data_IF_267441260119
#
_entry.id   IF_267441260119
#
_cell.length_a   1.000
_cell.length_b   1.000
_cell.length_c   1.000
_cell.angle_alpha   90.00
_cell.angle_beta   90.00
_cell.angle_gamma   90.00
#
_symmetry.space_group_name_H-M   'P 1'
#
loop_
_entity.id
_entity.type
_entity.pdbx_description
1 polymer ?
#
# COMPACT_ATOMS: atom_id res chain seq x y z
N UNK A 1 29.79 1.59 -29.56
CA UNK A 1 28.05 1.45 -29.49
C UNK A 1 27.87 1.55 -27.83
N UNK A 2 27.37 2.94 -27.34
CA UNK A 2 27.11 2.80 -25.82
C UNK A 2 25.91 2.38 -25.93
N UNK A 3 25.96 1.29 -25.25
CA UNK A 3 24.79 0.53 -24.97
C UNK A 3 23.78 1.19 -24.06
N UNK A 4 22.43 0.78 -24.41
CA UNK A 4 21.37 1.62 -23.50
C UNK A 4 21.70 1.67 -22.42
N UNK A 5 21.63 2.49 -21.06
CA UNK A 5 21.37 2.67 -20.23
C UNK A 5 20.13 3.13 -19.30
N UNK A 6 19.79 1.84 -18.41
CA UNK A 6 18.88 2.32 -18.16
C UNK A 6 18.49 1.50 -16.25
N UNK A 7 17.92 1.96 -15.45
CA UNK A 7 17.33 1.45 -14.22
C UNK A 7 15.89 0.57 -14.33
N UNK A 8 15.60 -0.63 -13.80
CA UNK A 8 14.06 -0.57 -13.94
C UNK A 8 14.12 -1.07 -12.20
N UNK A 9 12.89 -0.19 -11.44
CA UNK A 9 12.28 -0.60 -10.09
C UNK A 9 11.16 -0.80 -10.02
N UNK A 10 10.94 -2.03 -9.19
CA UNK A 10 9.41 -2.35 -8.89
C UNK A 10 9.15 -1.81 -7.32
N UNK A 11 8.08 -1.15 -7.09
CA UNK A 11 7.64 -0.63 -5.83
C UNK A 11 6.64 -1.75 -5.33
N UNK A 12 6.73 -2.66 -4.40
CA UNK A 12 5.64 -3.24 -3.46
C UNK A 12 5.08 -2.40 -2.40
N UNK A 13 4.35 -1.82 -2.30
CA UNK A 13 3.83 -1.14 -1.14
C UNK A 13 1.89 -1.83 -0.45
N UNK A 14 2.39 -1.67 1.27
CA UNK A 14 1.30 -2.35 1.62
C UNK A 14 0.18 -1.18 2.57
N UNK A 15 -0.84 -2.25 2.31
CA UNK A 15 -1.63 -1.24 3.05
C UNK A 15 -2.29 -1.53 4.35
N UNK A 16 -2.70 -0.73 5.40
CA UNK A 16 -3.15 -0.97 6.91
C UNK A 16 -2.51 -0.18 8.19
N UNK A 17 -2.91 1.03 7.99
CA UNK A 17 -2.20 1.46 9.15
C UNK A 17 -0.80 2.58 8.77
N UNK A 18 -0.65 4.16 9.13
CA UNK A 18 -0.43 4.55 8.37
C UNK A 18 1.44 4.76 8.89
N UNK A 19 2.19 3.81 7.80
CA UNK A 19 3.56 4.21 8.02
C UNK A 19 4.36 4.35 7.13
N UNK A 20 5.82 5.14 6.53
CA UNK A 20 6.29 4.78 5.06
C UNK A 20 7.39 4.43 5.38
N UNK A 21 8.42 2.68 5.69
CA UNK A 21 9.49 2.53 5.92
C UNK A 21 9.80 2.09 4.23
N UNK A 22 11.01 2.17 3.60
CA UNK A 22 11.22 1.87 2.72
C UNK A 22 12.34 0.59 3.11
N UNK A 23 12.32 -0.63 2.35
CA UNK A 23 13.20 -1.46 2.34
C UNK A 23 13.55 -1.81 0.92
N UNK A 24 14.92 -1.91 0.81
CA UNK A 24 15.53 -1.88 -0.27
C UNK A 24 16.28 -4.23 -0.32
N UNK A 25 15.59 -4.38 -1.59
CA UNK A 25 16.43 -5.82 -1.95
C UNK A 25 17.23 -5.87 -3.23
N UNK A 26 17.87 -5.74 -3.49
CA UNK A 26 18.48 -5.79 -5.16
C UNK A 26 18.72 -7.32 -5.31
N UNK A 27 18.57 -7.38 -6.80
CA UNK A 27 19.21 -8.48 -7.34
C UNK A 27 18.34 -8.66 -8.44
N UNK A 28 19.37 -9.01 -10.09
CA UNK A 28 19.12 -9.54 -11.11
C UNK A 28 18.13 -10.32 -11.25
N UNK A 29 16.34 -9.99 -11.89
CA UNK A 29 15.69 -11.31 -11.84
C UNK A 29 14.82 -11.21 -13.14
N UNK A 30 15.83 -11.96 -14.06
CA UNK A 30 15.47 -12.23 -15.46
C UNK A 30 14.20 -12.52 -15.55
N UNK A 31 13.60 -13.09 -14.83
CA UNK A 31 11.73 -13.62 -14.80
C UNK A 31 10.98 -12.35 -14.41
N UNK A 32 11.29 -11.06 -14.15
CA UNK A 32 10.51 -10.37 -14.32
C UNK A 32 11.17 -9.46 -15.10
N UNK A 33 12.40 -9.15 -15.91
CA UNK A 33 13.12 -8.63 -17.00
C UNK A 33 12.18 -8.99 -18.22
N UNK A 34 12.17 -10.24 -18.13
CA UNK A 34 11.28 -11.21 -19.57
C UNK A 34 9.98 -10.73 -19.12
N UNK A 35 9.33 -10.78 -18.16
CA UNK A 35 7.80 -10.46 -17.83
C UNK A 35 7.10 -8.73 -18.27
N UNK A 36 7.92 -8.26 -17.60
CA UNK A 36 7.94 -6.83 -18.16
C UNK A 36 7.83 -5.91 -19.44
N UNK A 37 8.76 -7.21 -20.64
CA UNK A 37 8.74 -6.78 -22.13
C UNK A 37 7.54 -6.12 -22.68
N UNK A 38 6.46 -7.16 -22.76
CA UNK A 38 5.42 -6.50 -23.19
C UNK A 38 4.76 -5.33 -22.49
N UNK A 39 4.91 -4.71 -21.58
CA UNK A 39 4.84 -3.54 -20.92
C UNK A 39 5.61 -2.64 -21.53
N UNK A 40 7.11 -2.79 -22.14
CA UNK A 40 7.71 -1.99 -22.52
C UNK A 40 7.55 -1.68 -24.03
N UNK A 41 6.89 -2.45 -24.71
CA UNK A 41 6.67 -2.75 -26.15
C UNK A 41 5.99 -1.56 -26.98
N UNK A 42 5.84 -0.10 -26.53
CA UNK A 42 5.24 0.83 -26.69
C UNK A 42 5.83 1.61 -27.49
N UNK A 43 5.55 2.18 -28.81
CA UNK A 43 5.98 3.62 -29.22
C UNK A 43 6.45 4.87 -28.30
N UNK A 44 7.17 5.18 -28.49
CA UNK A 44 7.82 6.12 -27.40
C UNK A 44 6.55 7.61 -27.10
N UNK A 45 5.80 7.80 -28.45
CA UNK A 45 4.39 8.37 -28.27
C UNK A 45 3.37 7.88 -27.16
N UNK A 46 3.43 6.63 -27.16
CA UNK A 46 2.77 5.88 -26.32
C UNK A 46 3.06 5.55 -24.88
N UNK A 47 3.98 5.66 -24.68
CA UNK A 47 4.65 5.32 -23.29
C UNK A 47 4.19 6.51 -22.58
N UNK A 48 3.97 5.93 -21.05
CA UNK A 48 3.55 6.93 -20.08
C UNK A 48 4.76 7.48 -19.75
N UNK A 49 5.51 8.73 -19.93
CA UNK A 49 6.49 9.06 -19.03
C UNK A 49 5.77 9.84 -17.30
N UNK A 50 6.33 9.38 -16.72
CA UNK A 50 6.31 10.08 -15.27
C UNK A 50 6.22 11.61 -15.49
N UNK A 51 5.45 12.25 -14.38
CA UNK A 51 5.23 13.74 -14.12
C UNK A 51 6.83 14.39 -14.00
N UNK A 52 7.15 15.30 -14.48
CA UNK A 52 7.98 16.05 -14.70
C UNK A 52 9.35 15.07 -14.16
N UNK A 53 9.53 14.15 -14.87
CA UNK A 53 11.02 13.17 -15.05
C UNK A 53 11.19 13.53 -16.44
N UNK A 54 10.98 14.36 -17.30
CA UNK A 54 11.82 14.85 -18.77
C UNK A 54 11.96 14.19 -19.70
N UNK A 55 10.60 12.94 -19.39
CA UNK A 55 10.93 11.40 -20.33
C UNK A 55 12.17 10.65 -19.99
N UNK A 56 12.71 10.39 -18.85
CA UNK A 56 13.49 9.25 -18.63
C UNK A 56 12.45 8.43 -17.74
N UNK A 57 11.35 8.88 -17.09
CA UNK A 57 10.66 7.48 -16.35
C UNK A 57 9.50 7.01 -17.25
N UNK A 58 9.79 6.21 -17.02
CA UNK A 58 8.45 5.14 -17.49
C UNK A 58 7.53 4.67 -16.54
N UNK A 59 6.15 4.58 -16.21
CA UNK A 59 5.33 4.24 -15.62
C UNK A 59 4.56 2.90 -16.35
N UNK A 60 4.81 1.45 -15.83
CA UNK A 60 4.70 0.54 -16.40
C UNK A 60 3.23 -0.16 -16.08
N UNK A 61 3.52 0.11 -14.31
CA UNK A 61 2.30 -0.60 -12.98
C UNK A 61 2.43 0.82 -12.92
N UNK A 62 1.29 1.57 -12.56
CA UNK A 62 1.38 3.08 -11.43
C UNK A 62 -0.01 2.84 -10.87
N UNK A 63 -0.12 3.00 -9.78
CA UNK A 63 -1.46 3.51 -9.20
C UNK A 63 -1.99 4.60 -9.47
N UNK A 64 -1.32 5.76 -9.61
CA UNK A 64 -1.59 7.12 -10.62
C UNK A 64 -2.38 6.87 -11.67
N UNK A 65 -2.34 5.82 -12.78
CA UNK A 65 -2.54 5.86 -13.95
C UNK A 65 -3.69 5.52 -14.20
N UNK A 66 -5.00 4.62 -13.22
CA UNK A 66 -5.91 4.45 -13.26
C UNK A 66 -6.79 4.65 -11.71
N UNK A 67 -6.50 5.28 -10.95
CA UNK A 67 -6.86 5.47 -9.23
C UNK A 67 -8.28 5.42 -9.45
N UNK A 68 -8.96 5.36 -8.30
CA UNK A 68 -10.58 5.76 -8.26
C UNK A 68 -10.20 7.40 -8.31
N UNK A 69 -11.82 7.65 -9.42
CA UNK A 69 -11.96 9.00 -8.93
C UNK A 69 -13.10 9.48 -8.71
N UNK A 70 -13.53 9.93 -7.28
CA UNK A 70 -14.70 10.25 -6.57
C UNK A 70 -15.50 10.72 -7.48
N UNK A 71 -17.11 10.98 -7.49
CA UNK A 71 -17.93 11.09 -8.36
C UNK A 71 -17.99 10.97 -9.87
N UNK A 72 -16.85 9.72 -10.12
CA UNK A 72 -17.00 9.24 -11.63
C UNK A 72 -17.08 8.11 -11.39
N UNK A 73 -16.18 6.97 -10.79
CA UNK A 73 -16.21 5.84 -10.81
C UNK A 73 -16.89 4.76 -10.11
N UNK A 74 -17.52 3.99 -10.55
CA UNK A 74 -18.79 2.70 -10.15
C UNK A 74 -17.85 1.68 -9.12
N UNK A 75 -18.45 1.63 -8.26
CA UNK A 75 -18.28 0.60 -6.93
C UNK A 75 -19.29 -0.38 -6.84
N UNK A 76 -18.78 -1.74 -6.35
CA UNK A 76 -19.71 -2.81 -6.35
C UNK A 76 -19.91 -3.17 -4.57
N UNK A 77 -21.01 -2.74 -4.37
CA UNK A 77 -21.05 -2.62 -2.63
C UNK A 77 -21.75 -3.97 -2.21
N UNK A 78 -21.56 -5.19 -2.97
CA UNK A 78 -22.06 -6.27 -2.79
C UNK A 78 -21.70 -7.52 -3.12
N UNK A 79 -20.37 -7.17 -3.39
CA UNK A 79 -19.38 -8.56 -3.89
C UNK A 79 -18.01 -8.08 -3.88
N UNK A 80 -17.21 -8.95 -3.80
CA UNK A 80 -15.95 -8.80 -3.97
C UNK A 80 -15.38 -8.74 -5.58
N UNK A 81 -14.60 -9.00 -5.77
CA UNK A 81 -13.77 -8.88 -7.60
C UNK A 81 -12.32 -9.83 -7.38
N UNK A 82 -12.62 -10.78 -7.86
CA UNK A 82 -11.39 -11.67 -7.71
C UNK A 82 -10.64 -11.41 -9.38
N UNK A 83 -9.38 -11.86 -9.00
CA UNK A 83 -8.83 -11.77 -10.61
C UNK A 83 -9.74 -12.64 -11.90
N UNK A 84 -10.22 -13.75 -11.94
CA UNK A 84 -10.85 -14.65 -12.98
C UNK A 84 -12.50 -13.62 -12.95
N UNK A 85 -13.07 -12.91 -12.11
CA UNK A 85 -14.12 -12.45 -12.43
C UNK A 85 -14.03 -11.01 -12.92
N UNK A 86 -12.92 -10.40 -12.68
CA UNK A 86 -12.58 -9.11 -12.95
C UNK A 86 -13.24 -8.21 -14.04
N UNK A 87 -13.22 -8.93 -15.46
CA UNK A 87 -13.40 -8.40 -16.56
C UNK A 87 -15.02 -8.34 -16.96
N UNK A 88 -15.54 -9.58 -15.88
CA UNK A 88 -17.12 -9.45 -16.40
C UNK A 88 -17.59 -8.79 -15.41
N UNK A 89 -17.26 -7.94 -14.50
CA UNK A 89 -17.71 -7.35 -13.30
C UNK A 89 -17.34 -5.60 -14.15
N UNK A 90 -16.77 -5.73 -15.29
CA UNK A 90 -16.77 -4.05 -15.64
C UNK A 90 -18.46 -3.75 -16.08
N UNK A 91 -18.46 -2.57 -15.45
CA UNK A 91 -19.67 -1.40 -15.61
C UNK A 91 -20.77 -1.01 -14.69
N UNK A 92 -21.08 -2.37 -14.18
CA UNK A 92 -22.00 -1.88 -12.84
C UNK A 92 -21.17 -1.36 -11.50
N UNK A 93 -22.51 -0.85 -10.86
CA UNK A 93 -22.22 -0.57 -10.12
C UNK A 93 -22.89 1.13 -9.57
N UNK A 94 -22.07 1.36 -8.13
CA UNK A 94 -22.72 2.89 -7.74
C UNK A 94 -21.77 3.96 -7.36
N UNK A 95 -21.87 5.36 -7.94
CA UNK A 95 -20.66 6.43 -7.87
C UNK A 95 -20.35 6.95 -6.44
N UNK A 96 -19.38 6.67 -6.17
CA UNK A 96 -18.99 6.68 -4.60
C UNK A 96 -19.11 8.84 -4.73
N UNK A 97 -20.13 8.75 -3.33
CA UNK A 97 -19.60 10.15 -3.76
C UNK A 97 -18.29 10.99 -2.52
N UNK A 98 -17.36 12.28 -3.17
CA UNK A 98 -16.14 12.73 -2.37
C UNK A 98 -16.22 13.32 -1.37
N UNK A 99 -15.23 12.72 -0.36
CA UNK A 99 -15.22 13.43 0.94
C UNK A 99 -15.29 14.87 0.73
N UNK A 100 -16.27 15.86 2.13
CA UNK A 100 -15.98 16.93 2.23
C UNK A 100 -14.98 17.20 2.39
N UNK A 101 -14.48 18.53 1.79
CA UNK A 101 -13.57 19.65 1.96
C UNK A 101 -12.34 19.60 3.43
N UNK A 102 -13.62 19.97 4.31
CA UNK A 102 -13.58 19.73 5.95
C UNK A 102 -12.59 18.99 6.56
N UNK A 103 -13.10 17.55 6.08
CA UNK A 103 -13.04 16.41 6.11
C UNK A 103 -11.36 16.00 5.71
N UNK A 104 -10.63 16.76 4.33
CA UNK A 104 -9.59 16.61 4.26
C UNK A 104 -8.52 17.55 4.63
N UNK A 105 -8.93 18.34 5.20
CA UNK A 105 -7.51 19.40 5.74
C UNK A 105 -7.41 18.69 7.73
N UNK A 106 -6.20 18.67 7.66
CA UNK A 106 -5.23 18.99 9.20
C UNK A 106 -5.21 20.28 9.61
N UNK A 107 -5.52 20.59 10.77
CA UNK A 107 -4.79 21.99 10.81
C UNK A 107 -3.34 21.73 11.64
N UNK A 108 -2.39 21.85 11.01
CA UNK A 108 -1.21 21.89 11.59
C UNK A 108 -0.76 23.19 12.65
N UNK A 109 -0.73 23.19 13.98
CA UNK A 109 -0.25 24.24 15.02
C UNK A 109 -0.96 24.10 15.70
N UNK A 110 -1.30 23.74 17.23
CA UNK A 110 -1.55 23.75 18.72
C UNK A 110 -0.92 25.08 19.02
N UNK A 111 -0.95 26.56 18.81
CA UNK A 111 -0.35 27.59 19.42
C UNK A 111 -0.08 28.23 19.22
N UNK A 112 -0.48 29.44 18.26
CA UNK A 112 0.36 30.42 17.95
C UNK A 112 0.38 31.00 16.26
N UNK A 113 -0.46 32.11 15.67
CA UNK A 113 -0.13 32.89 15.00
C UNK A 113 -0.40 32.51 13.52
N UNK A 114 -0.28 31.14 12.97
CA UNK A 114 -0.35 31.15 11.84
C UNK A 114 -0.64 29.41 11.78
N UNK A 115 -2.37 29.04 11.54
CA UNK A 115 -2.89 28.18 11.17
C UNK A 115 -2.92 27.73 9.97
N UNK A 116 -1.49 26.68 9.84
CA UNK A 116 -1.29 26.38 8.04
C UNK A 116 -2.76 25.19 8.00
N UNK A 117 -3.47 25.35 6.90
CA UNK A 117 -4.05 23.87 6.79
C UNK A 117 -3.59 23.28 5.72
N UNK A 118 -3.39 22.00 5.92
CA UNK A 118 -2.66 20.56 5.52
C UNK A 118 -3.96 19.96 4.75
N UNK A 119 -4.16 19.57 3.45
CA UNK A 119 -4.65 18.33 2.84
C UNK A 119 -3.75 17.41 3.17
N UNK A 120 -4.30 16.31 3.63
CA UNK A 120 -4.41 15.17 4.07
C UNK A 120 -4.30 13.97 3.66
N UNK A 121 -6.05 13.92 3.16
CA UNK A 121 -6.72 13.12 2.80
C UNK A 121 -7.18 13.90 1.22
N UNK A 122 -7.71 13.04 -0.02
CA UNK A 122 -7.70 13.38 -1.34
C UNK A 122 -8.95 13.25 -1.48
N UNK A 123 -9.70 14.44 -1.19
CA UNK A 123 -11.21 14.24 -1.72
C UNK A 123 -11.39 14.38 -3.36
N UNK A 124 -10.48 14.03 -4.51
CA UNK A 124 -10.84 13.65 -5.78
C UNK A 124 -10.29 12.42 -6.15
N UNK A 125 -9.34 11.38 -5.76
CA UNK A 125 -9.23 10.09 -6.02
C UNK A 125 -8.33 9.21 -4.79
N UNK A 126 -8.44 7.98 -4.93
CA UNK A 126 -7.61 7.31 -3.99
C UNK A 126 -6.93 6.41 -4.49
N UNK A 127 -6.03 6.39 -4.39
CA UNK A 127 -4.95 5.09 -5.27
C UNK A 127 -5.52 3.43 -5.03
N UNK A 128 -6.17 2.79 -5.42
CA UNK A 128 -6.89 1.48 -5.33
C UNK A 128 -6.04 0.02 -4.96
N UNK A 129 -5.65 -0.38 -3.89
CA UNK A 129 -4.89 -1.56 -3.36
C UNK A 129 -6.08 -2.54 -3.91
N UNK A 130 -4.60 -3.68 -4.00
CA UNK A 130 -5.60 -5.40 -4.50
C UNK A 130 -5.28 -6.30 -3.01
N UNK A 131 -5.70 -7.26 -2.83
CA UNK A 131 -6.43 -8.30 -2.32
C UNK A 131 -4.91 -9.29 -2.13
N UNK A 132 -4.32 -9.82 -1.21
CA UNK A 132 -3.39 -10.83 -1.12
C UNK A 132 -3.60 -11.66 -0.20
N UNK A 133 -3.75 -12.96 -0.36
CA UNK A 133 -3.96 -13.71 0.36
C UNK A 133 -2.53 -14.42 0.96
N UNK A 134 -2.30 -14.16 1.99
CA UNK A 134 -1.01 -15.41 2.82
C UNK A 134 -1.40 -16.53 3.23
N UNK A 135 -0.76 -17.27 2.79
CA UNK A 135 -1.21 -18.47 3.42
C UNK A 135 0.17 -18.84 4.57
N UNK A 136 -0.63 -18.78 6.01
CA UNK A 136 0.22 -18.76 7.51
C UNK A 136 1.25 -19.97 8.01
N UNK A 137 1.16 -20.83 7.22
CA UNK A 137 2.16 -22.22 7.05
C UNK A 137 3.26 -21.88 6.21
N UNK A 138 3.02 -21.32 5.04
CA UNK A 138 3.78 -21.94 3.94
C UNK A 138 4.71 -20.35 3.79
N UNK A 139 3.89 -19.26 4.08
CA UNK A 139 4.47 -17.78 4.03
C UNK A 139 4.24 -17.30 2.51
N UNK A 140 3.60 -18.19 1.47
CA UNK A 140 3.34 -17.81 0.38
C UNK A 140 2.25 -16.73 0.58
N UNK A 141 2.53 -15.61 -0.87
CA UNK A 141 1.46 -14.83 -1.31
C UNK A 141 0.63 -15.23 -2.47
N UNK A 142 -0.63 -14.64 -2.42
CA UNK A 142 -1.59 -15.28 -3.54
C UNK A 142 -2.04 -13.65 -4.19
N UNK A 143 -2.31 -13.25 -4.91
CA UNK A 143 -2.96 -11.85 -5.46
C UNK A 143 -3.94 -12.70 -5.75
N UNK A 144 -5.18 -12.03 -4.87
CA UNK A 144 -6.53 -12.92 -5.11
C UNK A 144 -7.55 -11.82 -6.03
N UNK A 145 -7.06 -10.26 -6.02
CA UNK A 145 -8.21 -9.33 -6.71
C UNK A 145 -7.01 -8.75 -7.72
N UNK A 146 -7.57 -8.43 -8.86
CA UNK A 146 -7.45 -7.73 -9.77
C UNK A 146 -5.94 -6.21 -9.87
N UNK A 147 -4.98 -6.37 -10.47
CA UNK A 147 -4.29 -5.25 -9.93
C UNK A 147 -4.49 -4.33 -11.65
N UNK A 148 -4.78 -2.96 -11.33
CA UNK A 148 -4.91 -1.79 -11.34
C UNK A 148 -4.05 -1.51 -12.79
N UNK A 149 -4.23 -1.62 -13.88
CA UNK A 149 -2.77 -1.64 -15.18
C UNK A 149 -2.55 -2.68 -15.97
N UNK A 150 -2.92 -3.58 -14.98
CA UNK A 150 -2.50 -5.24 -15.51
C UNK A 150 -3.28 -5.71 -15.84
N UNK A 151 -4.15 -6.47 -16.81
CA UNK A 151 -4.91 -6.56 -17.58
C UNK A 151 -4.80 -8.47 -17.08
N UNK A 152 -5.67 -9.07 -16.41
CA UNK A 152 -5.71 -10.30 -15.49
C UNK A 152 -5.37 -11.63 -16.63
N UNK A 153 -5.51 -11.75 -17.82
CA UNK A 153 -5.22 -12.71 -19.01
C UNK A 153 -3.95 -12.42 -19.92
N UNK A 154 -4.06 -11.29 -20.24
CA UNK A 154 -2.88 -11.00 -21.18
C UNK A 154 -1.83 -10.45 -20.31
N UNK A 155 -1.91 -10.13 -19.30
CA UNK A 155 -0.23 -10.41 -18.54
C UNK A 155 -0.52 -10.91 -16.96
N UNK A 156 -1.08 -12.67 -17.38
CA UNK A 156 -1.39 -13.69 -16.20
C UNK A 156 -0.13 -13.61 -15.58
N UNK A 157 1.09 -13.83 -16.75
CA UNK A 157 2.33 -14.57 -16.24
C UNK A 157 3.01 -13.50 -15.53
N UNK A 158 2.92 -12.27 -14.92
CA UNK A 158 3.54 -11.41 -14.47
C UNK A 158 2.84 -11.79 -12.85
N UNK A 159 1.35 -11.85 -12.74
CA UNK A 159 0.93 -11.96 -11.06
C UNK A 159 1.81 -12.88 -9.94
N UNK A 160 2.54 -14.08 -10.43
CA UNK A 160 3.02 -15.05 -10.13
C UNK A 160 4.42 -14.55 -9.64
N UNK A 161 5.40 -13.69 -10.49
CA UNK A 161 6.23 -12.70 -10.33
C UNK A 161 6.43 -12.16 -9.26
N UNK A 162 5.29 -10.89 -9.12
CA UNK A 162 4.84 -10.26 -8.70
C UNK A 162 4.81 -10.83 -6.56
N UNK A 163 3.81 -11.72 -7.08
CA UNK A 163 3.85 -13.15 -5.53
C UNK A 163 4.97 -13.34 -4.85
N UNK A 164 6.00 -13.36 -5.82
CA UNK A 164 7.26 -14.10 -5.30
C UNK A 164 7.91 -12.47 -4.47
N UNK A 165 7.28 -11.15 -4.95
CA UNK A 165 8.31 -10.22 -4.60
C UNK A 165 7.89 -9.69 -3.31
N UNK A 166 6.32 -10.07 -3.06
CA UNK A 166 5.50 -9.87 -2.34
C UNK A 166 6.17 -11.21 -0.94
N UNK A 167 5.99 -12.03 -1.15
CA UNK A 167 6.89 -12.72 -0.26
C UNK A 167 8.24 -12.39 0.40
N UNK A 168 9.16 -11.99 -0.69
CA UNK A 168 10.39 -12.28 -0.23
C UNK A 168 10.29 -10.26 0.89
N UNK A 169 9.14 -9.74 0.74
CA UNK A 169 9.12 -8.46 1.71
C UNK A 169 8.46 -8.79 2.69
N UNK A 170 7.64 -9.94 2.69
CA UNK A 170 6.90 -10.04 3.97
C UNK A 170 7.91 -10.29 5.26
N UNK A 171 9.20 -10.58 5.04
CA UNK A 171 9.88 -10.18 6.80
C UNK A 171 10.28 -9.34 7.46
N UNK A 172 10.43 -8.37 6.74
CA UNK A 172 10.58 -6.79 6.80
C UNK A 172 9.18 -6.34 6.75
N UNK A 173 8.31 -6.61 6.13
CA UNK A 173 7.25 -6.02 6.82
C UNK A 173 6.47 -6.45 8.14
N UNK A 174 6.92 -7.45 8.71
CA UNK A 174 6.58 -8.41 10.27
C UNK A 174 7.25 -7.27 11.27
N UNK A 175 8.02 -6.60 10.64
CA UNK A 175 9.22 -5.71 11.51
C UNK A 175 8.40 -4.70 11.74
N UNK A 176 7.85 -4.06 10.28
CA UNK A 176 7.14 -3.28 10.60
C UNK A 176 5.69 -3.23 11.52
N UNK A 177 5.18 -4.21 11.04
CA UNK A 177 3.93 -4.61 11.82
C UNK A 177 3.85 -4.79 13.28
N UNK A 178 4.61 -5.06 13.85
CA UNK A 178 5.05 -5.21 15.33
C UNK A 178 5.54 -3.74 16.00
N UNK A 179 6.28 -3.32 14.94
CA UNK A 179 7.06 -1.55 15.23
C UNK A 179 6.61 -1.11 16.60
N UNK A 180 5.72 -1.37 16.97
CA UNK A 180 4.74 0.22 17.79
C UNK A 180 4.93 -0.73 19.14
N UNK A 181 5.08 -2.15 19.39
CA UNK A 181 5.43 -2.82 20.60
C UNK A 181 6.60 -2.98 20.62
N UNK A 182 7.34 -2.84 19.73
CA UNK A 182 9.46 -3.35 19.75
C UNK A 182 10.01 -2.01 19.11
N UNK A 183 9.77 -1.38 18.87
CA UNK A 183 10.48 0.12 18.54
C UNK A 183 10.26 1.17 20.00
N UNK A 184 11.42 1.38 20.49
CA UNK A 184 11.01 2.77 21.27
C UNK A 184 10.92 3.60 20.71
N UNK A 185 11.44 3.91 18.91
CA UNK A 185 11.14 5.06 18.92
C UNK A 185 10.46 5.09 17.43
N UNK A 186 9.40 6.06 17.26
CA UNK A 186 8.65 6.30 16.49
C UNK A 186 9.29 6.94 15.49
N UNK A 187 9.46 6.63 13.89
CA UNK A 187 10.48 7.48 12.82
C UNK A 187 8.93 8.98 12.57
N UNK A 188 7.81 8.13 12.14
CA UNK A 188 6.86 8.84 11.80
C UNK A 188 5.23 8.60 13.24
N UNK A 189 4.75 9.52 13.68
CA UNK A 189 3.82 8.98 14.45
C UNK A 189 2.81 9.69 13.57
N UNK A 190 1.47 8.92 13.58
CA UNK A 190 0.21 9.36 13.14
C UNK A 190 -0.99 9.08 14.20
N UNK A 191 -1.84 10.32 13.80
CA UNK A 191 -3.10 10.12 14.32
C UNK A 191 -4.24 9.31 13.85
N UNK A 192 -5.39 8.82 14.06
CA UNK A 192 -6.12 8.03 13.71
C UNK A 192 -6.71 8.97 11.98
N UNK A 193 -6.81 7.95 10.95
CA UNK A 193 -7.62 8.24 9.65
C UNK A 193 -8.43 8.41 9.68
N UNK A 194 -9.52 8.98 10.32
CA UNK A 194 -10.90 8.88 10.23
C UNK A 194 -11.61 9.37 9.38
N UNK A 195 -12.65 9.11 8.52
CA UNK A 195 -13.46 10.12 7.58
C UNK A 195 -14.14 10.22 8.76
N UNK A 196 -14.77 12.14 8.59
CA UNK A 196 -16.22 12.04 9.63
C UNK A 196 -17.50 11.56 8.70
N UNK A 197 -17.28 11.50 7.77
CA UNK A 197 -18.38 11.35 6.82
C UNK A 197 -17.63 9.79 6.28
N UNK A 198 -18.13 8.45 6.35
CA UNK A 198 -17.52 7.65 5.02
C UNK A 198 -18.32 7.72 3.99
N UNK A 199 -17.34 7.89 2.62
CA UNK A 199 -18.31 7.95 1.27
C UNK A 199 -19.47 6.85 0.58
N UNK A 200 -19.18 5.93 1.40
CA UNK A 200 -20.39 4.31 1.74
C UNK A 200 -21.10 4.35 2.27
N UNK A 201 -21.74 5.22 3.22
CA UNK A 201 -22.65 4.80 4.23
C UNK A 201 -23.33 3.78 4.07
N UNK A 202 -24.12 3.34 2.70
CA UNK A 202 -24.68 1.97 2.90
C UNK A 202 -24.32 0.80 2.77
N UNK A 203 -22.89 0.72 2.63
CA UNK A 203 -22.08 0.17 2.94
C UNK A 203 -21.48 -0.76 4.49
N UNK A 204 -20.96 0.91 4.85
CA UNK A 204 -20.42 0.77 6.40
C UNK A 204 -21.15 0.74 7.67
N UNK A 205 -22.99 0.20 7.05
CA UNK A 205 -24.03 0.35 7.83
C UNK A 205 -23.57 1.31 9.02
N UNK A 206 -23.37 2.50 9.19
CA UNK A 206 -23.34 3.73 9.88
C UNK A 206 -23.87 4.14 11.36
N UNK A 207 -25.26 3.33 10.87
CA UNK A 207 -25.96 3.51 12.07
C UNK A 207 -25.78 3.73 13.83
N UNK A 208 -24.52 3.01 13.85
CA UNK A 208 -23.68 2.47 15.05
C UNK A 208 -22.55 3.82 15.27
N UNK A 209 -22.38 4.59 14.72
CA UNK A 209 -21.32 5.48 14.58
C UNK A 209 -20.06 5.36 14.64
N UNK A 210 -19.75 4.03 14.13
CA UNK A 210 -18.26 3.60 13.87
C UNK A 210 -17.94 3.69 12.54
N UNK A 211 -16.60 4.37 12.01
CA UNK A 211 -15.79 4.44 10.95
C UNK A 211 -15.37 3.33 9.92
N UNK A 212 -15.20 4.04 8.70
CA UNK A 212 -15.27 2.88 7.68
C UNK A 212 -14.25 1.88 7.93
N UNK A 213 -14.31 0.33 8.53
CA UNK A 213 -13.18 -0.42 8.36
C UNK A 213 -13.20 -1.46 7.59
N UNK A 214 -12.63 -2.19 7.04
CA UNK A 214 -11.63 -3.03 6.41
C UNK A 214 -12.87 -4.25 6.56
N UNK A 215 -13.35 -4.48 7.75
CA UNK A 215 -13.88 -5.57 8.48
C UNK A 215 -15.61 -5.46 8.19
N UNK A 216 -16.25 -4.12 7.35
CA UNK A 216 -17.14 -3.73 6.69
C UNK A 216 -17.67 -4.26 5.69
N UNK A 217 -16.54 -4.67 4.35
CA UNK A 217 -16.38 -5.10 3.37
C UNK A 217 -17.60 -6.26 3.12
N UNK A 218 -17.96 -6.21 1.03
CA UNK A 218 -18.68 -7.83 1.03
C UNK A 218 -17.50 -8.62 1.52
N UNK A 219 -18.14 -9.97 2.25
CA UNK A 219 -17.50 -10.99 2.16
C UNK A 219 -17.48 -11.62 0.76
N UNK A 220 -16.16 -12.06 0.39
CA UNK A 220 -16.18 -13.17 -0.89
C UNK A 220 -16.47 -14.27 -1.14
N UNK A 221 -16.02 -15.01 -2.18
CA UNK A 221 -17.07 -16.64 -2.55
C UNK A 221 -16.17 -17.23 -1.62
N UNK A 222 -16.52 -17.98 -0.77
CA UNK A 222 -15.85 -19.11 0.14
C UNK A 222 -14.82 -18.52 1.20
N UNK A 223 -15.46 -17.07 1.69
CA UNK A 223 -14.72 -16.56 2.87
C UNK A 223 -15.82 -16.69 4.10
N UNK A 224 -15.08 -17.01 4.98
CA UNK A 224 -16.16 -17.67 6.63
C UNK A 224 -16.83 -16.18 6.62
N UNK A 225 -18.04 -16.77 6.96
CA UNK A 225 -18.55 -15.24 7.81
C UNK A 225 -18.07 -14.55 9.11
N UNK A 226 -17.81 -13.02 8.77
CA UNK A 226 -17.03 -12.63 9.58
C UNK A 226 -18.04 -12.88 11.09
N UNK A 227 -17.35 -12.55 12.28
CA UNK A 227 -18.44 -12.74 13.49
C UNK A 227 -18.96 -11.13 13.77
N UNK A 228 -20.55 -11.04 14.44
CA UNK A 228 -21.02 -10.25 14.73
C UNK A 228 -20.08 -9.67 15.60
N UNK A 229 -20.22 -7.94 15.79
CA UNK A 229 -19.99 -7.56 16.64
C UNK A 229 -20.82 -7.54 17.77
N UNK A 230 -22.42 -7.74 17.89
CA UNK A 230 -22.93 -8.51 19.01
C UNK A 230 -22.38 -9.64 19.44
N UNK A 231 -22.06 -10.59 19.01
CA UNK A 231 -21.37 -11.38 19.74
C UNK A 231 -20.30 -11.12 20.48
N UNK A 232 -19.82 -9.92 20.64
CA UNK A 232 -18.33 -9.94 20.86
C UNK A 232 -18.47 -9.56 22.55
N UNK A 233 -19.59 -8.88 22.84
CA UNK A 233 -20.17 -8.83 24.03
C UNK A 233 -20.87 -10.07 24.71
N UNK A 234 -21.18 -10.75 23.86
CA UNK A 234 -21.34 -11.95 24.41
C UNK A 234 -20.40 -12.68 24.51
N UNK A 235 -19.57 -12.73 24.06
CA UNK A 235 -18.27 -13.06 24.22
C UNK A 235 -17.19 -12.96 25.61
N UNK A 236 -17.55 -11.71 25.94
CA UNK A 236 -17.25 -11.24 27.03
C UNK A 236 -17.34 -11.02 27.70
N UNK A 237 -19.02 -11.91 27.83
CA UNK A 237 -19.52 -12.00 28.86
C UNK A 237 -19.34 -14.09 29.52
N UNK A 238 -18.98 -14.59 28.52
CA UNK A 238 -18.87 -15.60 28.72
C UNK A 238 -17.34 -16.04 29.57
N UNK A 239 -16.18 -15.09 29.05
CA UNK A 239 -15.01 -14.57 30.05
C UNK A 239 -13.75 -15.48 28.78
N UNK A 240 -14.19 -15.79 27.65
CA UNK A 240 -13.10 -16.37 26.84
C UNK A 240 -12.31 -15.03 26.36
N UNK A 241 -11.09 -14.66 27.28
CA UNK A 241 -10.04 -13.87 26.86
C UNK A 241 -10.42 -13.81 24.98
N UNK A 242 -10.12 -12.71 24.49
CA UNK A 242 -10.06 -12.13 23.63
C UNK A 242 -8.50 -12.04 23.38
N UNK A 243 -8.01 -13.39 22.43
CA UNK A 243 -6.70 -13.15 22.01
C UNK A 243 -6.40 -12.22 20.61
N UNK A 244 -7.41 -12.06 20.65
CA UNK A 244 -7.59 -10.29 19.17
C UNK A 244 -7.53 -9.52 19.87
N UNK A 245 -7.25 -8.80 21.01
CA UNK A 245 -7.66 -7.39 21.17
C UNK A 245 -5.68 -7.27 21.73
N UNK A 246 -5.26 -6.80 20.72
CA UNK A 246 -3.85 -5.85 21.24
C UNK A 246 -4.40 -5.08 22.54
N UNK A 247 -3.82 -5.23 23.88
CA UNK A 247 -4.26 -3.98 25.02
C UNK A 247 -3.77 -2.99 24.90
N UNK A 248 -4.32 -2.05 23.86
CA UNK A 248 -4.01 -0.96 23.40
C UNK A 248 -3.81 -0.15 24.89
N UNK A 249 -4.00 -0.04 26.12
CA UNK A 249 -3.73 0.48 27.03
C UNK A 249 -2.50 0.79 27.69
N UNK A 250 -2.12 -0.25 27.72
CA UNK A 250 -0.49 -0.43 28.52
C UNK A 250 0.85 -0.95 28.38
N UNK A 251 1.31 -0.22 27.30
CA UNK A 251 2.42 -0.19 26.52
C UNK A 251 3.44 0.85 27.51
N UNK A 252 4.10 0.63 28.44
CA UNK A 252 5.53 0.96 28.94
C UNK A 252 6.68 0.62 28.29
N UNK A 253 7.06 2.13 28.46
CA UNK A 253 8.23 2.12 27.67
C UNK A 253 9.62 1.57 27.76
N UNK A 254 9.12 0.29 28.04
CA UNK A 254 10.38 -0.71 28.48
C UNK A 254 11.00 -0.85 27.05
N UNK A 255 12.76 -1.25 26.96
CA UNK A 255 13.16 -1.34 25.43
C UNK A 255 13.30 -2.69 25.12
N UNK A 256 12.76 -2.83 24.06
CA UNK A 256 12.51 -4.19 23.66
C UNK A 256 13.68 -4.88 23.42
N UNK A 257 13.77 -6.43 23.46
CA UNK A 257 14.74 -7.37 23.22
C UNK A 257 15.06 -6.89 21.38
N UNK A 258 16.05 -7.51 21.19
CA UNK A 258 16.44 -7.49 19.71
C UNK A 258 15.67 -7.84 18.96
N UNK A 259 14.89 -7.43 17.99
CA UNK A 259 13.97 -8.13 16.77
C UNK A 259 13.96 -9.19 16.27
N UNK A 260 14.98 -9.45 16.13
CA UNK A 260 15.88 -11.18 15.18
C UNK A 260 15.70 -12.45 16.48
N UNK A 261 15.17 -12.01 18.14
CA UNK A 261 15.25 -12.99 18.66
C UNK A 261 13.93 -12.95 19.53
N UNK A 262 13.03 -11.85 19.26
CA UNK A 262 11.79 -12.19 19.98
C UNK A 262 11.05 -13.07 19.73
N UNK A 263 10.68 -13.84 20.88
CA UNK A 263 9.44 -15.29 20.61
C UNK A 263 8.14 -14.96 20.28
N UNK A 264 7.63 -13.44 21.08
CA UNK A 264 6.10 -13.04 21.08
C UNK A 264 6.04 -12.22 20.15
N UNK A 265 6.49 -12.41 18.86
CA UNK A 265 6.14 -11.30 17.90
C UNK A 265 5.08 -11.86 16.99
N UNK A 266 4.59 -10.70 16.21
CA UNK A 266 2.96 -11.10 15.97
C UNK A 266 3.79 -10.83 14.56
N UNK A 267 3.00 -11.97 13.47
CA UNK A 267 3.30 -12.40 12.49
C UNK A 267 2.35 -11.41 11.34
N UNK A 268 2.57 -10.77 10.26
CA UNK A 268 1.61 -10.80 9.12
C UNK A 268 -0.15 -11.11 9.07
N UNK A 269 0.33 -12.22 8.82
CA UNK A 269 -0.49 -13.31 8.76
C UNK A 269 -1.17 -13.95 10.39
N UNK A 270 -0.74 -13.31 11.37
CA UNK A 270 -1.18 -13.39 12.34
C UNK A 270 -2.36 -12.56 13.16
N UNK A 271 -2.22 -11.23 11.97
CA UNK A 271 -3.63 -10.57 11.92
C UNK A 271 -4.74 -11.51 11.77
N UNK A 272 -5.62 -10.80 12.52
CA UNK A 272 -7.01 -11.58 12.20
C UNK A 272 -7.92 -11.74 11.12
N UNK A 273 -7.05 -11.03 9.76
CA UNK A 273 -7.09 -11.39 7.84
C UNK A 273 -5.95 -12.03 7.62
N UNK A 274 -6.35 -13.20 6.89
CA UNK A 274 -5.02 -14.04 6.28
C UNK A 274 -4.94 -13.26 4.93
N UNK A 275 -5.27 -11.66 5.08
CA UNK A 275 -5.58 -11.10 3.28
C UNK A 275 -4.70 -9.89 3.79
N UNK A 276 -3.81 -9.43 3.12
CA UNK A 276 -3.42 -7.98 3.14
C UNK A 276 -3.84 -7.42 1.90
N UNK A 277 -3.75 -5.67 2.06
CA UNK A 277 -3.86 -5.46 0.77
C UNK A 277 -2.57 -4.75 -0.19
N UNK A 278 -2.09 -4.45 -1.18
CA UNK A 278 -0.72 -3.80 -1.76
C UNK A 278 -1.34 -3.09 -2.92
N UNK A 279 -0.47 -1.90 -2.87
CA UNK A 279 -0.24 -1.67 -4.28
C UNK A 279 1.28 -1.59 -4.60
N UNK A 280 1.03 -1.88 -6.08
CA UNK A 280 2.59 -2.25 -6.83
C UNK A 280 2.74 -0.78 -8.24
N UNK A 281 3.69 -1.01 -7.79
CA UNK A 281 4.51 0.03 -9.19
C UNK A 281 5.75 -0.12 -9.59
N UNK A 282 5.73 -0.11 -11.07
CA UNK A 282 6.56 -0.80 -11.84
C UNK A 282 7.62 0.49 -12.38
N UNK A 283 8.43 0.63 -12.63
CA UNK A 283 8.74 1.91 -13.74
C UNK A 283 10.18 1.44 -14.01
N UNK A 284 10.61 2.33 -14.90
CA UNK A 284 11.78 2.08 -15.42
C UNK A 284 12.22 3.92 -15.91
N UNK A 285 13.65 3.21 -15.61
CA UNK A 285 14.33 4.94 -15.50
C UNK A 285 15.58 4.37 -17.10
N UNK A 286 15.33 5.55 -17.84
CA UNK A 286 15.69 5.54 -19.28
C UNK A 286 16.73 6.80 -18.96
N UNK A 287 17.92 6.38 -18.95
CA UNK A 287 19.40 7.70 -19.70
C UNK A 287 19.45 7.76 -20.85
N UNK A 288 19.78 8.69 -21.49
CA UNK A 288 20.59 8.79 -23.06
C UNK A 288 21.89 9.62 -23.09
N UNK A 289 22.87 9.66 -24.11
CA UNK A 289 23.49 10.37 -23.86
C UNK A 289 23.18 12.15 -23.49
N UNK A 290 22.27 12.55 -24.65
CA UNK A 290 21.54 13.78 -24.16
C UNK A 290 20.63 13.80 -22.95
N UNK A 291 20.65 13.08 -22.28
CA UNK A 291 19.54 13.05 -20.84
C UNK A 291 20.14 12.15 -20.14
N UNK A 292 21.49 12.09 -19.98
CA UNK A 292 22.27 11.20 -18.87
C UNK A 292 22.18 11.03 -17.29
N UNK A 293 21.36 11.76 -16.47
CA UNK A 293 21.45 12.19 -15.47
C UNK A 293 20.12 12.56 -15.00
N UNK A 294 19.59 11.47 -14.32
CA UNK A 294 18.39 11.55 -13.43
C UNK A 294 18.65 11.35 -11.99
N UNK A 295 17.72 12.96 -11.30
CA UNK A 295 18.04 13.16 -10.23
C UNK A 295 17.01 12.87 -8.89
N UNK A 296 16.51 11.77 -9.08
CA UNK A 296 15.64 11.30 -8.07
C UNK A 296 14.10 11.63 -8.98
N UNK A 297 12.99 11.37 -7.89
CA UNK A 297 11.72 11.81 -7.41
C UNK A 297 12.21 13.32 -6.59
N UNK A 298 10.94 13.73 -6.47
CA UNK A 298 10.45 15.05 -5.43
C UNK A 298 10.53 13.61 -4.06
N UNK A 299 10.79 14.42 -3.27
CA UNK A 299 10.63 14.00 -1.49
C UNK A 299 9.18 14.21 -1.44
N UNK A 300 8.78 13.00 -1.31
CA UNK A 300 7.42 12.45 -0.67
C UNK A 300 7.29 11.26 0.46
N UNK A 301 6.35 11.27 0.85
CA UNK A 301 5.57 9.88 1.97
C UNK A 301 4.49 9.00 -0.19
N UNK A 302 4.94 7.92 -0.09
CA UNK A 302 3.70 7.25 -0.73
C UNK A 302 2.59 7.91 -0.71
N UNK A 303 1.51 7.94 -1.08
CA UNK A 303 0.39 8.10 -0.96
C UNK A 303 -0.23 9.44 0.13
N UNK A 304 -1.41 9.71 0.52
CA UNK A 304 -2.10 10.35 1.43
C UNK A 304 -2.88 9.49 2.24
N UNK A 305 -3.35 10.25 3.57
CA UNK A 305 -3.70 9.18 4.53
C UNK A 305 -4.84 8.13 4.54
N UNK A 306 -5.58 8.86 3.19
CA UNK A 306 -6.72 7.81 2.90
C UNK A 306 -6.54 6.64 1.90
N UNK A 307 -5.15 6.61 1.67
CA UNK A 307 -4.35 5.24 1.18
C UNK A 307 -3.64 4.50 1.92
N UNK A 308 -4.06 4.74 3.17
CA UNK A 308 -3.66 3.90 4.92
C UNK A 308 -2.22 3.14 4.27
N UNK A 309 -1.28 3.48 3.78
CA UNK A 309 -0.23 3.03 3.37
C UNK A 309 1.01 2.81 4.41
N UNK A 310 1.85 1.34 5.18
CA UNK A 310 1.80 1.04 6.10
C UNK A 310 3.17 0.83 5.90
N UNK A 311 3.83 0.56 4.82
CA UNK A 311 5.50 0.08 4.64
C UNK A 311 4.98 0.33 2.86
N UNK A 312 6.32 0.63 2.64
CA UNK A 312 7.15 0.03 0.91
C UNK A 312 8.12 -0.41 1.20
N UNK A 313 8.35 -1.81 -0.16
CA UNK A 313 9.55 -2.50 -0.49
C UNK A 313 9.81 -2.02 -1.81
N UNK A 314 10.96 -1.72 -2.34
CA UNK A 314 11.96 -0.96 -3.19
C UNK A 314 13.01 -2.25 -3.51
N UNK A 315 12.88 -2.57 -4.79
CA UNK A 315 13.14 -3.80 -5.83
C UNK A 315 13.71 -3.20 -6.58
N UNK A 316 15.27 -3.08 -6.74
CA UNK A 316 16.08 -2.95 -8.31
C UNK A 316 16.10 -3.55 -8.36
N UNK A 317 15.33 -4.78 -9.69
CA UNK A 317 15.74 -5.62 -10.46
C UNK A 317 15.76 -6.09 -11.95
N UNK A 318 16.89 -4.96 -12.31
CA UNK A 318 17.63 -4.54 -13.60
C UNK A 318 18.84 -3.02 -13.44
N UNK A 319 19.53 -3.02 -13.90
CA UNK A 319 20.70 -1.98 -13.42
C UNK A 319 21.76 -2.17 -14.55
N UNK A 320 22.14 -1.66 -15.65
CA UNK A 320 22.63 -1.60 -16.94
C UNK A 320 23.33 -0.39 -17.19
N UNK A 321 24.78 -0.17 -16.88
CA UNK A 321 25.48 0.99 -17.63
C UNK A 321 24.99 2.34 -16.93
N UNK A 322 24.84 2.29 -15.91
CA UNK A 322 24.76 3.16 -14.78
C UNK A 322 25.83 3.27 -13.90
N UNK A 323 25.93 4.40 -12.99
CA UNK A 323 26.60 4.73 -11.39
C UNK A 323 25.63 3.85 -10.68
N UNK A 324 26.65 3.79 -9.40
CA UNK A 324 24.96 3.29 -8.67
C UNK A 324 24.66 3.95 -7.85
N UNK A 325 22.89 4.02 -7.85
CA UNK A 325 22.37 4.13 -6.92
C UNK A 325 22.30 4.37 -5.78
N UNK A 326 21.44 5.64 -5.27
CA UNK A 326 21.39 6.11 -3.64
C UNK A 326 20.21 6.53 -3.32
N UNK A 327 19.58 6.09 -2.68
CA UNK A 327 18.24 6.62 -1.68
C UNK A 327 18.68 7.73 -0.44
N UNK A 328 18.15 8.24 -0.13
CA UNK A 328 18.52 9.15 1.02
C UNK A 328 17.34 9.02 1.66
N UNK A 329 17.23 9.01 2.91
CA UNK A 329 16.27 9.04 3.83
C UNK A 329 16.16 10.26 4.55
N UNK A 330 15.37 10.59 5.37
CA UNK A 330 15.00 11.93 6.49
C UNK A 330 14.54 11.34 7.69
N UNK A 331 15.01 11.53 9.03
CA UNK A 331 14.33 11.59 10.01
C UNK A 331 13.93 12.92 10.69
N UNK A 332 13.18 12.59 11.43
CA UNK A 332 13.31 13.95 12.42
C UNK A 332 14.49 13.80 13.83
N UNK A 333 15.30 14.91 13.67
CA UNK A 333 16.17 15.14 14.72
C UNK A 333 15.85 16.39 15.55
N UNK A 334 16.33 16.38 16.68
CA UNK A 334 16.64 17.19 17.81
C UNK A 334 18.14 18.11 17.22
N UNK A 335 17.63 19.70 17.64
CA UNK A 335 17.91 20.83 16.80
C UNK A 335 19.18 20.65 17.80
N UNK A 336 20.33 20.41 16.84
CA UNK A 336 22.45 21.13 17.83
C UNK A 336 21.98 21.57 18.78
N UNK A 337 22.56 21.27 19.94
CA UNK A 337 22.59 22.20 20.95
C UNK A 337 23.65 23.57 20.73
#
# INVERSE_FOLDING_TARGET
MLGSRSTRVMIVITVNFAINIVILIFGLNLTLQEGVKPLEAFPPELKDWHPNSKEKVVDLVHPSLWPLTYGRFRVLNDRVIEIDNALASCGPGVVLRAPGSEQTTHIIGEGGFCEDEVVVLSNKFQWLPWDVDLDPETSKAKIASYINNLHPQGHAHLYPIIEKFIEKSLPAWDIIYDWEDTVSVQRLTTTETEYDECPCPVLCDIEDGHGCTPGRRPIGEGEEPRYDVDSWEEMLADGEEDDCEPDYYELGAERAEDYKTNPERRNLDDACSSQIQVIVKLANIHLTPEKPVYNGGLWHTEGLLNEHIVSTALYYYDSENITDCTLDFRTCADKED
#
